data_IF_213933888760
#
_entry.id   IF_213933888760
#
_cell.length_a   1.000
_cell.length_b   1.000
_cell.length_c   1.000
_cell.angle_alpha   90.00
_cell.angle_beta   90.00
_cell.angle_gamma   90.00
#
_symmetry.space_group_name_H-M   'P 1'
#
loop_
_entity.id
_entity.type
_entity.pdbx_description
1 polymer ?
#
# COMPACT_ATOMS: atom_id res chain seq x y z
N UNK A 1 6.63 11.64 -24.30
CA UNK A 1 4.85 11.54 -23.98
C UNK A 1 5.09 10.66 -22.85
N UNK A 2 4.39 11.57 -21.38
CA UNK A 2 4.66 11.04 -20.31
C UNK A 2 4.11 9.38 -20.57
N UNK A 3 4.28 8.38 -20.11
CA UNK A 3 4.08 7.06 -20.27
C UNK A 3 3.66 6.53 -18.66
N UNK A 4 4.10 6.98 -17.73
CA UNK A 4 2.90 6.28 -16.96
C UNK A 4 1.78 7.46 -16.14
N UNK A 5 1.00 6.40 -15.85
CA UNK A 5 -0.52 6.76 -15.11
C UNK A 5 -0.58 7.39 -13.64
N UNK A 6 -0.45 8.51 -13.37
CA UNK A 6 -0.15 9.34 -11.99
C UNK A 6 -1.35 9.05 -11.34
N UNK A 7 -2.57 8.39 -11.35
CA UNK A 7 -3.48 7.70 -10.55
C UNK A 7 -4.40 6.90 -10.71
N UNK A 8 -4.79 5.89 -10.25
CA UNK A 8 -5.98 5.23 -10.28
C UNK A 8 -7.17 6.17 -10.53
N UNK A 9 -8.07 6.45 -12.05
CA UNK A 9 -9.51 6.54 -12.20
C UNK A 9 -10.41 5.45 -12.37
N UNK A 10 -11.52 5.66 -11.88
CA UNK A 10 -12.67 4.95 -12.18
C UNK A 10 -13.50 4.87 -12.82
N UNK A 11 -13.07 5.72 -13.65
CA UNK A 11 -14.15 6.46 -14.92
C UNK A 11 -15.16 6.90 -14.57
N UNK A 12 -15.85 7.57 -13.21
CA UNK A 12 -16.69 8.04 -13.05
C UNK A 12 -16.79 9.28 -12.71
N UNK A 13 -17.57 10.35 -12.91
CA UNK A 13 -17.52 11.73 -12.57
C UNK A 13 -17.85 11.88 -11.25
N UNK A 14 -17.92 11.34 -10.26
CA UNK A 14 -17.73 11.64 -8.86
C UNK A 14 -16.67 12.76 -8.70
N UNK A 15 -16.69 13.22 -7.46
CA UNK A 15 -15.51 14.11 -7.08
C UNK A 15 -14.51 12.94 -6.86
N UNK A 16 -13.24 13.53 -6.42
CA UNK A 16 -11.99 12.75 -6.34
C UNK A 16 -12.26 12.19 -4.96
N UNK A 17 -12.06 11.11 -4.60
CA UNK A 17 -12.46 10.53 -2.81
C UNK A 17 -11.42 9.29 -2.51
N UNK A 18 -11.34 8.75 -1.14
CA UNK A 18 -10.64 8.09 -0.58
C UNK A 18 -11.66 6.85 -0.96
N UNK A 19 -10.90 5.42 -1.07
CA UNK A 19 -11.55 4.41 -1.27
C UNK A 19 -10.46 3.30 -0.07
N UNK A 20 -11.13 2.70 0.54
CA UNK A 20 -10.64 1.78 1.81
C UNK A 20 -10.26 0.62 0.98
N UNK A 21 -9.29 0.06 0.76
CA UNK A 21 -8.81 -1.38 0.47
C UNK A 21 -8.44 -2.52 1.78
N UNK A 22 -8.19 -3.45 1.77
CA UNK A 22 -7.20 -4.64 2.51
C UNK A 22 -6.50 -5.35 1.71
N UNK A 23 -5.53 -5.72 2.73
CA UNK A 23 -4.59 -6.25 1.93
C UNK A 23 -4.57 -8.04 2.62
N UNK A 24 -4.96 -8.70 1.61
CA UNK A 24 -5.23 -10.51 1.90
C UNK A 24 -4.49 -11.27 2.41
N UNK A 25 -2.95 -10.94 2.26
CA UNK A 25 -2.55 -11.78 3.02
C UNK A 25 -1.92 -10.88 4.90
N UNK A 26 -2.59 -9.70 4.96
CA UNK A 26 -3.11 -9.53 6.30
C UNK A 26 -4.03 -10.23 6.68
N UNK A 27 -4.84 -10.80 5.89
CA UNK A 27 -5.85 -12.06 6.68
C UNK A 27 -5.49 -13.09 7.07
N UNK A 28 -4.41 -13.34 6.50
CA UNK A 28 -3.53 -14.75 6.99
C UNK A 28 -3.80 -15.01 9.07
N UNK A 29 -4.11 -16.30 9.35
CA UNK A 29 -3.98 -16.87 10.42
C UNK A 29 -5.44 -15.74 11.13
N UNK A 30 -6.19 -15.44 10.88
CA UNK A 30 -7.34 -14.74 11.51
C UNK A 30 -8.42 -15.54 11.57
N UNK A 31 -9.69 -15.06 12.67
CA UNK A 31 -9.17 -14.40 13.67
C UNK A 31 -8.07 -14.54 14.94
N UNK A 32 -8.06 -13.53 15.23
CA UNK A 32 -6.81 -13.47 16.15
C UNK A 32 -6.44 -15.04 17.12
N UNK A 33 -5.20 -15.37 17.07
CA UNK A 33 -4.98 -16.69 17.81
C UNK A 33 -5.55 -17.69 17.59
N UNK A 34 -6.55 -17.53 16.76
CA UNK A 34 -7.88 -18.93 16.60
C UNK A 34 -6.61 -20.09 16.26
N UNK A 35 -7.08 -21.64 16.18
CA UNK A 35 -6.64 -22.52 16.01
C UNK A 35 -7.07 -23.17 14.21
N UNK A 36 -6.33 -24.08 13.73
CA UNK A 36 -6.36 -23.37 12.08
C UNK A 36 -7.77 -24.03 11.37
N UNK A 37 -8.55 -24.90 12.11
CA UNK A 37 -10.06 -25.32 12.26
C UNK A 37 -10.82 -24.07 11.82
N UNK A 38 -10.56 -23.04 12.92
CA UNK A 38 -11.58 -21.59 13.28
C UNK A 38 -11.29 -20.60 12.86
N UNK A 39 -9.76 -20.82 11.53
CA UNK A 39 -9.19 -19.75 10.93
C UNK A 39 -10.39 -19.24 9.75
N UNK A 40 -10.64 -18.30 9.80
CA UNK A 40 -11.68 -18.11 8.54
C UNK A 40 -10.91 -18.14 7.05
N UNK A 41 -12.42 -18.94 6.23
CA UNK A 41 -11.93 -19.21 5.07
C UNK A 41 -11.84 -18.35 4.20
N UNK A 42 -11.61 -17.92 3.01
CA UNK A 42 -11.09 -16.89 1.71
C UNK A 42 -12.89 -15.82 1.66
N UNK A 43 -14.32 -16.80 1.35
CA UNK A 43 -15.05 -16.07 1.27
C UNK A 43 -15.52 -15.56 2.41
N UNK A 44 -15.19 -16.00 4.09
CA UNK A 44 -15.02 -14.96 5.24
C UNK A 44 -14.46 -14.49 5.51
N UNK A 45 -13.60 -14.19 5.20
CA UNK A 45 -12.51 -13.02 5.34
C UNK A 45 -13.13 -11.97 4.25
N UNK A 46 -13.49 -11.94 2.84
CA UNK A 46 -13.65 -11.22 2.15
C UNK A 46 -15.71 -10.88 2.22
N UNK A 47 -15.99 -11.49 2.89
CA UNK A 47 -17.63 -10.95 3.92
C UNK A 47 -17.37 -9.81 4.71
N UNK A 48 -16.13 -9.84 5.48
CA UNK A 48 -15.91 -9.50 6.20
C UNK A 48 -15.42 -7.53 6.19
N UNK A 49 -14.70 -8.34 5.09
CA UNK A 49 -13.74 -7.15 4.45
C UNK A 49 -14.61 -6.04 3.73
N UNK A 50 -16.15 -6.53 3.13
CA UNK A 50 -16.83 -5.99 2.40
C UNK A 50 -17.98 -5.61 3.86
N UNK A 51 -18.40 -5.59 4.44
CA UNK A 51 -18.94 -5.29 5.55
C UNK A 51 -18.38 -4.36 6.22
N UNK A 52 -17.17 -4.44 6.72
CA UNK A 52 -16.19 -3.32 7.36
C UNK A 52 -16.22 -1.76 6.30
N UNK A 53 -16.65 -2.02 5.11
CA UNK A 53 -16.70 -0.91 3.99
C UNK A 53 -15.59 -0.99 3.64
N UNK A 54 -14.84 -1.97 3.09
CA UNK A 54 -13.37 -2.04 2.38
C UNK A 54 -14.07 -2.43 0.93
N UNK A 55 -13.58 -1.76 -0.09
CA UNK A 55 -13.87 -1.95 -1.20
C UNK A 55 -13.13 -2.54 -2.39
N UNK A 56 -11.63 -2.82 -2.22
CA UNK A 56 -10.72 -3.65 -2.89
C UNK A 56 -10.04 -4.51 -1.62
N UNK A 57 -9.39 -5.35 -2.58
CA UNK A 57 -8.30 -6.17 -1.81
C UNK A 57 -6.68 -6.48 -2.45
N UNK A 58 -5.87 -6.15 -1.82
CA UNK A 58 -5.30 -6.72 -2.29
C UNK A 58 -4.19 -7.70 -2.65
N UNK A 59 -3.72 -8.31 -3.39
CA UNK A 59 -3.13 -9.93 -3.55
C UNK A 59 -2.03 -9.81 -4.17
N UNK A 60 -1.30 -10.72 -3.21
CA UNK A 60 -0.05 -11.34 -4.30
C UNK A 60 -0.66 -13.11 -4.73
N UNK A 61 -0.96 -12.86 -6.28
CA UNK A 61 -1.60 -13.85 -6.69
C UNK A 61 -0.82 -14.93 -7.70
N UNK A 62 -0.99 -15.94 -7.99
CA UNK A 62 -0.06 -16.74 -8.75
C UNK A 62 -1.00 -17.82 -9.54
N UNK A 63 -0.49 -18.63 -10.25
CA UNK A 63 -1.76 -19.34 -11.16
C UNK A 63 -2.44 -20.60 -10.42
N UNK A 64 -1.73 -20.61 -9.01
CA UNK A 64 -2.55 -21.81 -8.11
C UNK A 64 -3.74 -21.36 -7.56
N UNK A 65 -3.49 -19.96 -6.92
CA UNK A 65 -4.57 -19.09 -6.09
C UNK A 65 -5.59 -18.23 -7.17
N UNK A 66 -5.18 -18.04 -8.25
CA UNK A 66 -5.83 -16.51 -9.12
C UNK A 66 -7.09 -16.91 -9.50
N UNK A 67 -7.54 -18.46 -9.72
CA UNK A 67 -8.94 -18.68 -9.81
C UNK A 67 -9.86 -18.65 -9.38
N UNK A 68 -9.94 -18.85 -7.72
CA UNK A 68 -10.40 -18.87 -6.25
C UNK A 68 -10.62 -17.61 -6.12
N UNK A 69 -9.66 -16.92 -5.71
CA UNK A 69 -9.26 -15.38 -5.42
C UNK A 69 -10.25 -14.57 -6.36
N UNK A 70 -9.92 -14.34 -7.48
CA UNK A 70 -11.13 -14.01 -8.36
C UNK A 70 -12.20 -14.16 -7.97
N UNK A 71 -12.75 -15.42 -8.13
CA UNK A 71 -14.26 -15.80 -8.38
C UNK A 71 -14.82 -15.61 -7.00
N UNK A 72 -13.95 -15.16 -5.33
CA UNK A 72 -14.22 -15.40 -4.44
C UNK A 72 -14.60 -13.27 -4.10
N UNK A 73 -13.60 -12.91 -4.78
CA UNK A 73 -14.00 -11.31 -4.72
C UNK A 73 -15.21 -10.77 -5.15
N UNK A 74 -15.26 -11.53 -6.82
CA UNK A 74 -16.32 -10.86 -7.71
C UNK A 74 -17.73 -11.29 -6.63
N UNK A 75 -18.10 -12.67 -6.12
CA UNK A 75 -19.16 -12.95 -5.13
C UNK A 75 -19.38 -12.06 -4.16
N UNK A 76 -18.28 -10.95 -3.44
CA UNK A 76 -18.88 -10.06 -2.43
C UNK A 76 -18.61 -8.79 -3.38
N UNK A 77 -17.93 -8.26 -4.55
CA UNK A 77 -18.32 -7.27 -5.45
C UNK A 77 -17.22 -6.38 -4.61
N UNK A 78 -15.92 -6.81 -4.12
CA UNK A 78 -14.90 -6.27 -4.10
C UNK A 78 -14.04 -6.30 -5.02
N UNK A 79 -13.41 -5.59 -5.50
CA UNK A 79 -12.17 -4.82 -6.39
C UNK A 79 -10.78 -5.80 -6.35
N UNK A 80 -9.89 -5.94 -7.42
CA UNK A 80 -8.48 -6.49 -7.32
C UNK A 80 -7.74 -5.44 -7.21
N UNK A 81 -6.41 -5.61 -6.16
CA UNK A 81 -5.65 -5.22 -6.62
C UNK A 81 -3.63 -6.27 -6.74
N UNK A 82 -2.96 -5.57 -7.53
CA UNK A 82 -2.15 -6.90 -7.52
C UNK A 82 -0.51 -6.35 -6.89
N UNK A 83 -0.26 -6.73 -5.86
CA UNK A 83 1.29 -6.57 -5.61
C UNK A 83 2.12 -7.90 -5.95
N UNK A 84 3.58 -7.02 -6.68
CA UNK A 84 4.80 -7.90 -7.42
C UNK A 84 5.87 -7.57 -6.78
N UNK A 85 6.57 -8.31 -6.70
CA UNK A 85 8.21 -8.17 -6.26
C UNK A 85 8.76 -8.52 -7.71
N UNK A 86 9.13 -7.65 -8.59
CA UNK A 86 9.99 -8.07 -9.97
C UNK A 86 11.72 -7.92 -9.64
N UNK A 87 12.16 -8.79 -10.11
CA UNK A 87 13.72 -8.67 -10.70
C UNK A 87 13.95 -8.72 -11.94
N UNK A 88 12.99 -8.90 -13.00
CA UNK A 88 13.66 -9.11 -14.53
C UNK A 88 12.10 -8.25 -15.24
N UNK A 89 12.71 -7.20 -15.97
CA UNK A 89 11.38 -7.30 -17.16
C UNK A 89 10.53 -8.39 -17.38
N UNK A 90 10.73 -9.47 -17.24
CA UNK A 90 9.73 -10.97 -17.94
C UNK A 90 8.78 -10.89 -16.84
N UNK A 91 8.83 -10.51 -15.46
CA UNK A 91 8.23 -10.47 -14.32
C UNK A 91 7.40 -9.97 -14.35
N UNK A 92 7.57 -8.06 -14.66
CA UNK A 92 6.46 -7.60 -14.95
C UNK A 92 5.57 -7.77 -15.61
N UNK A 93 6.11 -7.90 -16.88
CA UNK A 93 4.93 -8.34 -18.32
C UNK A 93 4.48 -9.77 -17.56
N UNK A 94 4.61 -10.62 -17.07
CA UNK A 94 3.86 -11.70 -16.17
C UNK A 94 2.62 -11.19 -15.54
N UNK A 95 3.18 -10.36 -14.47
CA UNK A 95 2.32 -9.91 -13.69
C UNK A 95 1.35 -8.66 -14.98
N UNK A 96 1.58 -7.43 -15.62
CA UNK A 96 0.78 -6.84 -16.21
C UNK A 96 -0.28 -8.21 -16.96
N UNK A 97 0.52 -8.79 -17.60
CA UNK A 97 -0.84 -9.80 -18.19
C UNK A 97 -1.71 -10.50 -17.35
N UNK A 98 -1.38 -11.09 -16.17
CA UNK A 98 -2.23 -10.99 -15.20
C UNK A 98 -3.11 -10.29 -14.24
N UNK A 99 -3.10 -8.90 -14.26
CA UNK A 99 -3.63 -7.51 -14.01
C UNK A 99 -4.42 -7.41 -15.08
N UNK A 100 -4.07 -7.77 -16.11
CA UNK A 100 -4.92 -7.43 -17.35
C UNK A 100 -6.47 -8.54 -17.24
N UNK A 101 -5.89 -10.05 -17.34
CA UNK A 101 -6.75 -10.82 -17.25
C UNK A 101 -8.02 -10.93 -16.05
N UNK A 102 -6.97 -10.52 -14.96
CA UNK A 102 -7.98 -10.85 -14.07
C UNK A 102 -8.83 -9.15 -13.37
N UNK A 103 -8.37 -8.48 -14.48
CA UNK A 103 -9.22 -7.18 -14.36
C UNK A 103 -9.04 -5.99 -13.00
N UNK A 104 -7.50 -6.37 -12.47
CA UNK A 104 -7.22 -5.56 -11.61
C UNK A 104 -7.11 -4.17 -11.75
N UNK A 105 -7.55 -3.15 -10.57
CA UNK A 105 -7.61 -1.86 -10.47
C UNK A 105 -6.02 -1.16 -11.06
N UNK A 106 -5.16 -1.60 -10.29
CA UNK A 106 -3.60 -0.92 -10.62
C UNK A 106 -2.56 -2.28 -10.10
N UNK A 107 -1.39 -2.49 -10.21
CA UNK A 107 -0.58 -2.83 -9.65
C UNK A 107 0.62 -2.23 -9.24
N UNK A 108 0.79 -2.33 -7.55
CA UNK A 108 1.88 -1.72 -6.73
C UNK A 108 3.21 -2.79 -6.96
N UNK A 109 4.50 -2.17 -7.45
CA UNK A 109 5.71 -3.03 -7.19
C UNK A 109 6.99 -2.79 -6.31
N UNK A 110 7.49 -3.91 -5.50
CA UNK A 110 8.41 -3.70 -4.78
C UNK A 110 9.68 -3.79 -5.48
N UNK A 111 10.18 -3.21 -6.48
CA UNK A 111 11.39 -3.73 -7.25
C UNK A 111 12.50 -4.18 -6.59
N UNK A 112 13.10 -5.51 -7.23
CA UNK A 112 14.61 -5.56 -6.58
C UNK A 112 14.98 -5.76 -5.60
N UNK A 113 16.39 -5.78 -5.06
CA UNK A 113 16.47 -5.82 -3.07
C UNK A 113 17.04 -4.76 -3.42
N UNK A 114 17.65 -4.23 -1.75
CA UNK A 114 18.08 -2.97 -1.43
C UNK A 114 19.49 -2.90 -2.60
N UNK A 115 20.15 -4.00 -2.89
CA UNK A 115 21.69 -3.97 -3.22
C UNK A 115 22.10 -3.64 -4.56
N UNK A 116 20.41 -3.76 -5.35
CA UNK A 116 20.42 -3.63 -6.90
C UNK A 116 20.93 -2.18 -7.87
N UNK A 117 21.58 -1.78 -8.33
CA UNK A 117 21.74 -0.53 -9.07
C UNK A 117 21.10 0.28 -9.21
N UNK A 118 21.02 1.71 -9.01
CA UNK A 118 19.91 2.84 -9.42
C UNK A 118 19.15 2.66 -10.61
N UNK A 119 20.49 2.53 -11.78
CA UNK A 119 19.93 1.85 -13.53
C UNK A 119 19.33 1.00 -13.78
N UNK A 120 19.52 -0.23 -13.05
CA UNK A 120 18.46 -1.48 -13.30
C UNK A 120 17.33 -1.08 -12.90
N UNK A 121 16.88 -0.59 -11.58
CA UNK A 121 15.75 -0.35 -10.75
C UNK A 121 14.68 0.75 -11.91
N UNK A 122 15.93 1.61 -12.15
CA UNK A 122 15.03 2.65 -13.11
C UNK A 122 14.59 2.08 -14.56
N UNK A 123 15.36 1.38 -14.96
CA UNK A 123 15.11 -0.08 -16.09
C UNK A 123 13.85 -0.78 -15.88
N UNK A 124 13.77 -1.09 -14.45
CA UNK A 124 12.64 -2.17 -14.51
C UNK A 124 11.19 -1.14 -14.28
N UNK A 125 11.31 -0.14 -13.77
CA UNK A 125 10.22 1.04 -13.64
C UNK A 125 9.59 1.29 -14.69
N UNK A 126 10.43 2.24 -15.62
CA UNK A 126 10.10 2.46 -17.31
C UNK A 126 9.36 1.65 -17.78
N UNK A 127 10.14 0.16 -17.86
CA UNK A 127 9.32 -0.79 -18.52
C UNK A 127 8.01 -1.43 -17.55
N UNK A 128 7.87 -1.40 -16.49
CA UNK A 128 6.43 -1.13 -16.00
C UNK A 128 5.60 -0.41 -16.10
N UNK A 129 5.95 0.94 -16.22
CA UNK A 129 5.00 1.74 -16.65
C UNK A 129 4.75 2.51 -17.75
N UNK A 130 5.53 1.77 -19.04
CA UNK A 130 5.13 1.52 -20.21
C UNK A 130 4.15 0.94 -20.49
N UNK A 131 4.46 -0.71 -19.76
CA UNK A 131 3.74 -1.92 -20.25
C UNK A 131 2.17 -1.52 -19.44
N UNK A 132 2.37 -1.09 -18.77
CA UNK A 132 1.04 -1.24 -17.80
C UNK A 132 -0.53 0.04 -19.17
N UNK A 133 0.58 0.99 -19.10
CA UNK A 133 -0.08 2.49 -19.58
C UNK A 133 -0.94 1.46 -21.12
N UNK A 134 -0.08 0.90 -21.52
CA UNK A 134 -0.97 0.06 -23.30
C UNK A 134 -2.10 -0.52 -22.75
N UNK A 135 -2.57 -0.69 -21.39
CA UNK A 135 -3.71 -0.96 -20.93
C UNK A 135 -4.34 -0.38 -20.20
N UNK A 136 -4.36 1.05 -19.78
CA UNK A 136 -4.35 1.93 -19.17
C UNK A 136 -4.66 1.33 -17.17
N UNK A 137 -3.34 0.52 -16.90
CA UNK A 137 -3.04 0.17 -15.92
C UNK A 137 -2.20 1.25 -15.17
N UNK A 138 -2.82 1.56 -13.95
CA UNK A 138 -1.82 2.35 -13.07
C UNK A 138 -0.74 1.30 -12.38
N UNK A 139 0.73 1.75 -12.47
CA UNK A 139 1.53 0.91 -12.13
C UNK A 139 2.71 1.72 -11.02
N UNK A 140 2.32 1.27 -9.23
CA UNK A 140 3.34 1.99 -8.59
C UNK A 140 4.19 1.56 -8.19
N UNK A 141 5.20 2.53 -7.55
CA UNK A 141 6.20 1.39 -6.87
C UNK A 141 6.37 1.96 -5.13
N UNK A 142 6.32 0.69 -4.56
CA UNK A 142 6.08 0.51 -3.43
C UNK A 142 7.55 1.05 -2.25
N UNK A 143 7.12 1.74 -1.25
CA UNK A 143 8.42 2.29 -0.12
C UNK A 143 8.56 1.11 0.44
N UNK A 144 10.13 -0.11 0.51
CA UNK A 144 9.29 -1.26 1.29
C UNK A 144 11.13 -1.67 1.49
N UNK A 145 10.98 -1.68 3.04
CA UNK A 145 12.32 -2.48 3.34
C UNK A 145 13.12 -3.68 2.63
N UNK A 146 14.10 -4.01 2.46
CA UNK A 146 14.75 -5.44 1.83
C UNK A 146 14.77 -4.83 0.24
N UNK A 147 13.79 -4.14 0.00
CA UNK A 147 13.72 -3.77 -1.63
C UNK A 147 14.45 -2.39 -2.02
N UNK A 148 14.66 -2.02 -3.39
CA UNK A 148 15.39 -0.61 -3.38
C UNK A 148 15.16 0.21 -2.90
N UNK A 149 13.55 0.70 -2.56
CA UNK A 149 12.93 1.37 -2.06
C UNK A 149 13.07 1.29 -0.47
N UNK A 150 13.97 0.84 0.12
CA UNK A 150 13.82 0.82 1.58
C UNK A 150 14.42 2.53 2.21
N UNK A 151 14.82 3.35 1.55
CA UNK A 151 15.68 4.57 2.46
C UNK A 151 15.23 5.80 1.44
N UNK A 152 15.29 6.47 2.50
CA UNK A 152 14.47 7.74 1.45
C UNK A 152 15.39 8.44 0.62
N UNK A 153 16.80 8.27 0.97
CA UNK A 153 17.85 8.80 -0.26
C UNK A 153 17.90 8.04 -1.81
N UNK A 154 17.35 6.66 -1.56
CA UNK A 154 17.22 5.85 -3.18
C UNK A 154 15.56 6.00 -3.30
N UNK A 155 14.75 6.27 -2.67
CA UNK A 155 13.50 6.22 -3.26
C UNK A 155 13.47 7.93 -3.79
N UNK A 156 14.47 8.92 -3.35
CA UNK A 156 14.63 10.50 -4.01
C UNK A 156 15.60 10.24 -5.42
N UNK A 157 16.21 9.05 -5.18
CA UNK A 157 17.66 9.08 -6.67
C UNK A 157 16.56 8.81 -7.30
N UNK A 158 15.56 7.77 -6.96
CA UNK A 158 14.95 6.81 -8.35
C UNK A 158 13.85 8.12 -8.81
N UNK A 159 13.21 9.11 -8.15
CA UNK A 159 12.52 10.03 -8.68
C UNK A 159 13.18 10.84 -9.49
N UNK A 160 14.20 11.20 -9.17
CA UNK A 160 14.87 11.99 -10.08
C UNK A 160 15.65 11.19 -11.29
N UNK A 161 15.77 10.00 -11.17
CA UNK A 161 15.80 8.90 -12.50
C UNK A 161 14.96 8.78 -13.27
N UNK A 162 14.00 8.87 -12.34
CA UNK A 162 12.48 8.32 -12.95
C UNK A 162 11.33 9.78 -12.87
N UNK A 163 11.19 10.98 -12.91
CA UNK A 163 10.61 11.89 -12.58
C UNK A 163 8.89 11.55 -12.64
N UNK A 164 8.39 10.74 -13.48
CA UNK A 164 6.95 9.86 -13.28
C UNK A 164 6.43 9.00 -12.72
N UNK A 165 7.66 8.43 -11.66
CA UNK A 165 7.38 7.36 -10.53
C UNK A 165 6.50 8.07 -9.87
N UNK A 166 5.27 7.34 -9.99
CA UNK A 166 4.17 7.29 -8.65
C UNK A 166 4.52 6.05 -7.47
N UNK A 167 4.12 6.39 -6.14
CA UNK A 167 4.39 5.52 -4.89
C UNK A 167 3.38 5.06 -4.47
N UNK A 168 3.21 3.91 -4.00
CA UNK A 168 2.85 3.14 -2.87
C UNK A 168 3.68 3.30 -1.50
N UNK A 169 2.90 4.32 -1.04
CA UNK A 169 3.50 4.65 0.21
C UNK A 169 3.29 4.02 1.42
N UNK A 170 4.29 3.38 1.72
CA UNK A 170 4.50 2.31 2.85
C UNK A 170 5.28 3.13 3.97
N UNK A 171 4.90 4.07 4.56
CA UNK A 171 6.10 5.04 5.33
C UNK A 171 6.52 4.64 6.71
N UNK A 172 5.64 3.07 7.28
CA UNK A 172 6.39 2.51 7.80
C UNK A 172 8.19 1.94 8.13
N UNK A 173 8.46 1.68 6.64
CA UNK A 173 9.83 1.48 6.18
C UNK A 173 11.10 2.91 6.28
N UNK A 174 10.56 3.90 6.15
CA UNK A 174 11.16 4.92 6.47
C UNK A 174 12.03 5.47 7.65
N UNK A 175 11.01 5.04 8.31
CA UNK A 175 10.59 5.35 9.72
C UNK A 175 11.27 4.40 10.71
N UNK A 176 11.42 3.00 10.14
CA UNK A 176 11.88 2.17 11.04
C UNK A 176 13.47 2.39 10.53
N UNK A 177 13.73 2.38 9.19
CA UNK A 177 15.14 2.53 8.49
C UNK A 177 15.90 3.67 9.02
N UNK A 178 15.17 4.60 8.93
CA UNK A 178 16.05 6.01 9.15
C UNK A 178 15.69 6.32 11.04
N UNK A 179 15.85 5.41 11.52
CA UNK A 179 15.08 5.87 13.18
C UNK A 179 14.24 6.98 13.77
N UNK A 180 13.17 7.40 13.17
CA UNK A 180 11.96 8.81 13.48
C UNK A 180 11.64 8.65 14.26
N UNK A 181 11.44 9.25 15.46
CA UNK A 181 10.63 8.99 16.66
C UNK A 181 9.70 10.26 16.46
N UNK A 182 9.34 11.46 15.69
CA UNK A 182 9.38 12.18 16.31
C UNK A 182 9.56 14.29 15.50
N UNK A 183 9.03 14.65 14.48
CA UNK A 183 8.54 15.38 13.71
C UNK A 183 8.70 16.41 13.72
N UNK A 184 9.24 16.96 14.48
CA UNK A 184 9.69 18.75 14.18
C UNK A 184 11.06 18.55 14.10
N UNK A 185 11.77 18.36 14.57
CA UNK A 185 13.28 18.27 14.83
C UNK A 185 13.70 17.80 13.77
N UNK A 186 13.12 16.26 13.34
CA UNK A 186 14.14 15.81 12.50
C UNK A 186 13.78 16.30 10.98
N UNK A 187 12.82 17.31 10.71
CA UNK A 187 12.28 17.32 9.88
C UNK A 187 11.75 16.40 8.56
N UNK A 188 11.04 15.27 9.30
CA UNK A 188 10.85 14.28 8.62
C UNK A 188 10.21 14.21 7.36
N UNK A 189 8.63 15.30 7.45
CA UNK A 189 7.80 15.61 6.51
C UNK A 189 9.03 15.70 5.20
N UNK A 190 9.53 17.02 5.28
CA UNK A 190 10.71 17.75 4.58
C UNK A 190 11.66 16.71 3.62
N UNK A 191 12.39 15.68 4.59
CA UNK A 191 12.92 15.01 4.02
C UNK A 191 12.20 13.69 3.33
N UNK A 192 10.90 13.57 3.47
CA UNK A 192 10.30 12.58 2.81
C UNK A 192 9.06 13.09 1.60
N UNK A 193 9.91 14.48 1.59
CA UNK A 193 8.92 15.40 0.33
C UNK A 193 8.88 14.62 -1.07
N UNK A 194 9.91 14.15 -1.02
CA UNK A 194 10.33 13.46 -2.35
C UNK A 194 9.49 12.21 -3.30
N UNK A 195 9.45 11.75 -2.23
CA UNK A 195 8.34 10.80 -2.06
C UNK A 195 6.63 11.47 -1.89
N UNK A 196 6.48 11.72 -0.47
CA UNK A 196 5.00 12.28 0.00
C UNK A 196 4.59 12.83 -1.53
N UNK A 197 5.04 13.95 -1.76
CA UNK A 197 4.67 14.53 -3.49
C UNK A 197 3.79 13.66 -4.64
N UNK A 198 4.61 12.38 -4.36
CA UNK A 198 4.29 11.35 -5.19
C UNK A 198 3.50 10.40 -5.39
N UNK A 199 2.67 9.96 -3.74
CA UNK A 199 2.27 8.80 -3.43
C UNK A 199 0.97 9.21 -4.14
N UNK A 200 0.46 7.85 -4.82
CA UNK A 200 -0.84 7.64 -5.56
C UNK A 200 -1.58 6.33 -5.16
N UNK A 201 -0.83 5.92 -3.84
CA UNK A 201 -1.61 5.04 -3.07
C UNK A 201 -1.22 4.69 -1.68
N UNK A 202 -1.82 4.82 -0.39
CA UNK A 202 -1.04 4.40 0.75
C UNK A 202 -1.27 2.91 1.46
N UNK A 203 -0.09 2.35 2.06
CA UNK A 203 0.05 1.40 3.10
C UNK A 203 -0.23 1.88 4.09
N UNK A 204 -1.18 1.71 5.01
CA UNK A 204 -1.41 2.29 6.53
C UNK A 204 -0.84 1.49 7.78
N UNK A 205 0.80 1.06 7.18
CA UNK A 205 1.40 0.58 8.90
C UNK A 205 1.70 1.39 9.21
N UNK A 206 1.93 1.44 10.53
CA UNK A 206 2.56 2.38 11.36
C UNK A 206 3.04 1.60 12.19
N UNK A 207 4.69 2.32 12.01
CA UNK A 207 6.14 1.85 13.25
C UNK A 207 6.46 3.26 14.34
N UNK A 208 6.58 3.02 15.04
CA UNK A 208 6.94 4.07 16.36
C UNK A 208 8.60 3.84 16.47
N UNK A 209 9.45 3.75 14.86
CA UNK A 209 10.99 3.95 14.87
C UNK A 209 11.50 2.69 15.03
N UNK A 210 11.82 1.88 15.79
CA UNK A 210 12.22 0.45 16.73
C UNK A 210 10.95 -0.61 15.84
N UNK A 211 10.00 -0.22 16.33
CA UNK A 211 8.97 -1.66 15.35
C UNK A 211 8.94 -0.89 14.00
N UNK A 212 8.17 -2.00 13.03
CA UNK A 212 7.85 -1.63 11.95
C UNK A 212 6.18 -1.53 11.89
N UNK A 213 5.81 -2.30 12.79
CA UNK A 213 4.27 -2.43 13.18
C UNK A 213 4.32 -2.58 14.21
N UNK A 214 3.37 -1.76 14.77
CA UNK A 214 3.03 -2.04 15.93
C UNK A 214 1.36 -1.42 16.75
N UNK A 215 0.98 -1.95 17.32
CA UNK A 215 -0.25 -1.74 17.66
C UNK A 215 -0.36 -0.06 18.66
N UNK A 216 -1.68 0.78 17.89
CA UNK A 216 -1.75 1.95 18.19
C UNK A 216 -2.73 2.21 19.23
N UNK A 217 -3.46 1.14 19.47
CA UNK A 217 -4.70 1.20 20.30
C UNK A 217 -5.73 2.00 19.89
N UNK A 218 -6.32 3.04 19.79
CA UNK A 218 -7.50 3.33 19.43
C UNK A 218 -6.74 4.66 18.21
N UNK A 219 -5.55 5.07 18.11
CA UNK A 219 -5.01 5.75 17.25
C UNK A 219 -4.81 6.81 18.04
N UNK A 220 -4.91 7.73 18.82
CA UNK A 220 -4.52 9.17 19.52
C UNK A 220 -3.37 9.38 19.77
N UNK A 221 -2.34 8.03 19.85
CA UNK A 221 -1.21 8.31 20.72
C UNK A 221 -0.52 9.00 19.84
N UNK A 222 1.32 9.54 19.79
CA UNK A 222 2.01 9.80 19.39
C UNK A 222 1.88 9.48 18.20
N UNK A 223 2.57 8.08 17.64
CA UNK A 223 2.91 7.43 16.42
C UNK A 223 1.97 7.81 15.69
N UNK A 224 0.65 7.62 16.20
CA UNK A 224 -0.34 7.36 15.08
C UNK A 224 -0.89 8.74 14.43
N UNK A 225 -1.25 9.68 15.37
CA UNK A 225 -1.13 11.00 15.16
C UNK A 225 -0.17 11.38 14.20
N UNK A 226 1.26 11.23 14.60
CA UNK A 226 2.55 11.14 13.33
C UNK A 226 1.66 10.78 11.94
N UNK A 227 1.69 10.32 11.78
CA UNK A 227 1.32 8.99 10.82
C UNK A 227 -0.16 9.61 9.78
N UNK A 228 -0.88 10.04 10.17
CA UNK A 228 -1.96 10.79 10.08
C UNK A 228 -1.45 12.29 9.53
N UNK A 229 -0.60 12.71 10.06
CA UNK A 229 0.29 13.93 9.31
C UNK A 229 0.81 13.60 8.13
N UNK A 230 1.47 12.69 8.00
CA UNK A 230 2.27 12.12 6.51
C UNK A 230 1.27 11.62 5.55
N UNK A 231 0.42 11.35 5.96
CA UNK A 231 -1.04 10.51 5.50
C UNK A 231 -1.70 12.03 4.61
N UNK A 232 -1.83 12.88 5.54
CA UNK A 232 -2.64 13.97 5.07
C UNK A 232 -1.35 14.50 4.22
N UNK A 233 -0.23 15.09 4.32
CA UNK A 233 0.26 15.54 3.44
C UNK A 233 0.42 15.12 2.25
N UNK A 234 0.23 13.74 1.91
CA UNK A 234 0.30 13.24 0.60
C UNK A 234 -0.99 13.23 -0.23
N UNK A 235 -1.87 13.04 0.85
CA UNK A 235 -3.62 13.31 0.55
C UNK A 235 -3.30 14.73 -0.31
N UNK A 236 -2.78 15.65 0.25
CA UNK A 236 -2.83 17.56 -0.28
C UNK A 236 -1.76 17.18 -1.74
N UNK A 237 -0.97 16.41 -1.47
CA UNK A 237 -0.17 16.78 -2.87
C UNK A 237 -1.10 16.05 -4.13
N UNK A 238 -2.10 15.38 -3.91
CA UNK A 238 -2.40 13.83 -4.81
C UNK A 238 -3.93 14.67 -5.03
N UNK A 239 -4.09 15.35 -4.13
CA UNK A 239 -5.08 16.16 -4.49
C UNK A 239 -5.31 17.10 -5.39
N UNK A 240 -3.84 17.75 -5.20
CA UNK A 240 -3.22 18.92 -6.44
C UNK A 240 -3.29 18.24 -7.58
N UNK A 241 -4.48 18.49 -8.39
CA UNK A 241 -4.32 18.39 -10.14
C UNK A 241 -5.13 16.86 -9.80
N UNK A 242 -6.02 16.21 -9.06
CA UNK A 242 -6.72 15.33 -9.16
C UNK A 242 -8.36 15.72 -9.93
N UNK A 243 -8.75 14.38 -10.74
CA UNK A 243 -9.74 14.96 -11.89
C UNK A 243 -11.15 14.43 -11.33
N UNK A 244 -12.34 14.03 -11.61
CA UNK A 244 -13.06 13.37 -11.10
C UNK A 244 -13.19 12.11 -11.56
N UNK A 245 -13.86 11.02 -11.32
CA UNK A 245 -12.73 9.89 -10.98
C UNK A 245 -12.15 9.31 -10.57
N UNK A 246 -11.01 10.19 -10.04
CA UNK A 246 -9.89 9.62 -9.50
C UNK A 246 -9.96 9.39 -7.95
N UNK A 247 -9.44 8.13 -8.05
CA UNK A 247 -9.97 7.52 -6.39
C UNK A 247 -7.90 7.34 -5.88
N UNK A 248 -8.06 7.85 -4.63
CA UNK A 248 -6.73 7.64 -3.92
C UNK A 248 -7.27 6.53 -2.78
N UNK A 249 -6.58 5.52 -3.17
CA UNK A 249 -6.53 3.62 -2.55
C UNK A 249 -5.72 3.64 -0.99
N UNK A 250 -6.18 3.63 -0.34
CA UNK A 250 -5.32 3.35 0.92
C UNK A 250 -5.54 1.96 2.26
N UNK A 251 -4.72 0.68 2.05
CA UNK A 251 -4.64 -0.25 2.91
C UNK A 251 -3.88 -0.58 4.20
N UNK A 252 -4.70 -0.75 5.14
CA UNK A 252 -4.22 -0.41 6.17
C UNK A 252 -2.76 -1.57 6.21
N UNK A 253 -2.56 -2.42 5.74
CA UNK A 253 -1.69 -3.51 5.22
C UNK A 253 -1.03 -4.33 6.80
N UNK A 254 -1.44 -4.48 7.48
CA UNK A 254 -0.87 -5.16 8.60
C UNK A 254 -0.31 -6.48 8.42
N UNK A 255 0.38 -6.98 8.61
CA UNK A 255 1.22 -8.56 8.68
C UNK A 255 1.18 -9.25 9.75
N UNK A 256 0.74 -10.53 9.59
CA UNK A 256 1.21 -11.52 10.24
C UNK A 256 2.28 -11.91 11.00
N UNK A 257 2.14 -13.03 12.21
CA UNK A 257 3.92 -12.77 12.80
C UNK A 257 4.63 -13.64 11.27
N UNK A 258 5.92 -12.62 11.04
CA UNK A 258 6.95 -11.91 11.87
C UNK A 258 6.37 -10.46 12.41
N UNK A 259 5.28 -9.97 11.55
CA UNK A 259 5.41 -8.47 11.65
C UNK A 259 4.40 -8.06 13.12
N UNK A 260 3.47 -8.55 12.97
CA UNK A 260 2.94 -8.92 14.29
C UNK A 260 3.64 -9.22 15.24
N UNK A 261 3.76 -8.33 16.36
CA UNK A 261 4.53 -9.11 17.80
C UNK A 261 3.59 -9.92 18.21
N UNK A 262 4.55 -11.16 18.84
CA UNK A 262 4.49 -12.19 19.67
C UNK A 262 4.70 -12.09 20.90
N UNK A 263 3.43 -13.03 21.69
CA UNK A 263 4.12 -13.05 22.99
C UNK A 263 5.05 -14.65 22.96
N UNK A 264 5.71 -15.03 24.43
CA UNK A 264 6.64 -15.94 24.17
C UNK A 264 6.17 -17.19 23.78
N UNK A 265 4.94 -17.31 23.85
CA UNK A 265 3.99 -18.97 23.77
C UNK A 265 3.92 -18.28 21.72
N UNK A 266 4.15 -17.64 21.11
CA UNK A 266 3.84 -17.65 19.53
C UNK A 266 2.56 -17.09 19.58
N UNK A 267 1.56 -16.40 20.18
CA UNK A 267 0.46 -15.92 20.15
C UNK A 267 0.12 -14.51 19.86
N UNK A 268 -0.31 -13.89 18.86
CA UNK A 268 -0.25 -12.45 18.66
C UNK A 268 -0.74 -11.63 19.59
N UNK A 269 0.16 -10.36 19.85
CA UNK A 269 -0.22 -9.72 21.13
C UNK A 269 -1.48 -8.38 20.80
N UNK A 270 -1.46 -8.07 19.58
CA UNK A 270 -2.49 -7.44 19.24
C UNK A 270 -3.59 -7.79 17.97
N UNK A 271 -4.76 -7.56 18.06
CA UNK A 271 -6.04 -7.92 17.37
C UNK A 271 -5.56 -7.13 15.68
N UNK A 272 -4.70 -7.95 14.78
CA UNK A 272 -4.62 -7.05 13.30
C UNK A 272 -6.22 -6.71 12.97
N UNK A 273 -7.12 -7.66 12.97
CA UNK A 273 -8.64 -6.90 12.38
C UNK A 273 -8.82 -5.79 12.87
N UNK A 274 -8.67 -5.41 14.01
CA UNK A 274 -9.56 -4.13 14.75
C UNK A 274 -8.50 -3.52 14.80
N UNK A 275 -7.20 -3.70 14.67
CA UNK A 275 -6.22 -2.27 14.38
C UNK A 275 -6.52 -1.96 12.67
N UNK A 276 -6.83 -2.93 11.79
CA UNK A 276 -6.89 -2.64 10.53
C UNK A 276 -8.32 -1.27 10.22
N UNK A 277 -8.96 -1.27 11.12
CA UNK A 277 -10.43 -0.68 11.39
C UNK A 277 -9.84 0.64 11.85
N UNK A 278 -9.22 0.73 13.15
CA UNK A 278 -8.46 1.96 13.38
C UNK A 278 -7.51 2.20 12.43
N UNK A 279 -6.74 1.87 11.51
CA UNK A 279 -6.23 2.35 10.78
C UNK A 279 -6.62 3.21 9.35
N UNK A 280 -8.25 2.54 9.16
CA UNK A 280 -9.18 2.91 7.99
C UNK A 280 -9.69 4.39 9.06
N UNK A 281 -9.75 4.17 10.25
CA UNK A 281 -10.87 5.70 10.65
C UNK A 281 -9.44 6.79 10.55
N UNK A 282 -8.34 6.45 10.80
CA UNK A 282 -7.12 7.27 10.52
C UNK A 282 -6.74 7.91 9.22
N UNK A 283 -7.05 7.13 8.27
CA UNK A 283 -6.91 7.49 7.16
C UNK A 283 -8.46 8.31 6.76
N UNK A 284 -9.86 8.10 6.92
CA UNK A 284 -10.28 9.19 6.79
C UNK A 284 -10.32 10.55 7.53
N UNK A 285 -10.04 10.08 8.80
CA UNK A 285 -8.99 11.64 9.09
C UNK A 285 -8.36 12.19 8.53
N UNK A 286 -7.07 11.80 8.18
CA UNK A 286 -6.18 12.71 7.40
C UNK A 286 -6.74 13.24 5.85
N UNK A 287 -7.70 12.17 5.42
CA UNK A 287 -8.22 12.70 4.51
C UNK A 287 -9.47 13.73 4.73
N UNK A 288 -9.91 13.95 5.72
CA UNK A 288 -10.98 15.04 5.87
C UNK A 288 -10.06 16.00 6.16
N UNK A 289 -8.89 15.97 7.12
CA UNK A 289 -8.32 17.34 7.16
C UNK A 289 -7.80 17.27 6.03
N UNK A 290 -7.05 16.81 4.46
CA UNK A 290 -6.71 17.16 3.82
C UNK A 290 -7.27 18.02 2.91
N UNK A 291 -8.52 18.16 2.98
CA UNK A 291 -9.73 19.22 2.12
C UNK A 291 -10.02 20.32 2.96
N UNK A 292 -9.60 20.34 4.00
CA UNK A 292 -9.73 21.64 4.86
C UNK A 292 -9.07 22.52 4.71
N UNK A 293 -7.74 22.15 4.19
CA UNK A 293 -6.26 23.28 3.78
C UNK A 293 -6.91 23.66 2.75
#
# INVERSE_FOLDING_TARGET
MSTGLARYNDGSQNPPRLRLHHALWGLSLLPMNAPKEARWTLDQKFARVKAAGFEAVECWLDDNNETETKAALDRHGLRLVLGHRPFTTADIDRTIDRAVRLEADFVFAQPADAFTPLETVAELVRHGQKAAAVHNLPFFVETHRNNFTETIPQSAALAEAVPEVRFTGDLSHFVVVGEFYGWTDERAVERMAPVLSRVSHLHGRISNGEAVQVDVADGSGQSAQFFVSLWKTAMCHWLNGAKPGDVFPFTPELGPPRYAITLPDGSEFSDRWEQSLVMARLAEQAWREAHAD
#
